data_IF_641807003813
#
_entry.id   IF_641807003813
#
_cell.length_a   1.000
_cell.length_b   1.000
_cell.length_c   1.000
_cell.angle_alpha   90.00
_cell.angle_beta   90.00
_cell.angle_gamma   90.00
#
_symmetry.space_group_name_H-M   'P 1'
#
loop_
_entity.id
_entity.type
_entity.pdbx_description
1 polymer ?
#
# COMPACT_ATOMS: atom_id res chain seq x y z
N UNK A 1 -21.54 -16.18 9.01
CA UNK A 1 -20.56 -16.38 8.55
C UNK A 1 -19.66 -16.68 7.67
N UNK A 2 -19.59 -14.86 6.81
CA UNK A 2 -19.18 -15.25 5.49
C UNK A 2 -17.93 -15.85 5.02
N UNK A 3 -17.68 -17.35 4.34
CA UNK A 3 -16.39 -17.88 4.27
C UNK A 3 -15.60 -16.90 3.53
N UNK A 4 -14.06 -17.32 4.40
CA UNK A 4 -13.25 -16.72 3.90
C UNK A 4 -11.98 -16.75 2.79
N UNK A 5 -12.14 -16.57 1.78
CA UNK A 5 -11.39 -16.92 0.20
C UNK A 5 -10.16 -16.38 0.51
N UNK A 6 -9.85 -15.71 0.77
CA UNK A 6 -8.39 -15.42 1.21
C UNK A 6 -7.54 -14.67 2.45
N UNK A 7 -6.81 -14.59 3.16
CA UNK A 7 -6.22 -13.61 4.20
C UNK A 7 -4.67 -13.45 3.98
N UNK A 8 -4.09 -12.27 4.27
CA UNK A 8 -2.72 -11.69 3.97
C UNK A 8 -2.39 -11.01 5.31
N UNK A 9 -0.88 -10.83 5.78
CA UNK A 9 -0.61 -9.55 6.08
C UNK A 9 -0.89 -8.59 5.63
N UNK A 10 -1.18 -7.33 6.02
CA UNK A 10 -1.10 -6.08 5.38
C UNK A 10 -0.78 -5.34 6.09
N UNK A 11 -0.17 -3.72 4.90
CA UNK A 11 -0.38 -2.74 5.69
C UNK A 11 -1.50 -1.56 5.41
N UNK A 12 -2.39 -1.15 6.47
CA UNK A 12 -3.54 -0.24 5.50
C UNK A 12 -3.59 0.91 5.77
N UNK A 13 -3.49 2.27 4.90
CA UNK A 13 -3.90 3.31 5.50
C UNK A 13 -5.19 4.03 4.82
N UNK A 14 -5.80 5.68 5.52
CA UNK A 14 -6.73 6.05 4.90
C UNK A 14 -6.16 7.64 4.67
N UNK A 15 -5.04 7.55 5.14
CA UNK A 15 -4.47 8.90 5.35
C UNK A 15 -3.82 9.38 3.82
N UNK A 16 -3.33 8.63 2.93
CA UNK A 16 -2.57 8.89 1.74
C UNK A 16 -3.90 9.36 0.43
N UNK A 17 -5.62 9.32 0.86
CA UNK A 17 -6.38 10.04 -0.53
C UNK A 17 -6.16 9.18 -1.48
N UNK A 18 -6.23 10.14 -2.89
CA UNK A 18 -6.16 9.75 -4.30
C UNK A 18 -4.69 9.14 -4.69
N UNK A 19 -3.64 9.47 -4.14
CA UNK A 19 -2.28 9.29 -4.59
C UNK A 19 -1.82 8.06 -3.91
N UNK A 20 -1.05 7.68 -4.71
CA UNK A 20 -0.24 6.47 -3.71
C UNK A 20 0.80 6.48 -4.61
N UNK A 21 1.84 6.89 -2.96
CA UNK A 21 2.86 7.68 -2.68
C UNK A 21 3.72 6.91 -2.12
N UNK A 22 5.31 6.76 -1.96
CA UNK A 22 5.94 7.12 -0.45
C UNK A 22 6.20 7.26 0.41
N UNK A 23 4.79 7.49 1.28
CA UNK A 23 4.67 8.58 2.41
C UNK A 23 4.97 8.51 3.71
N UNK A 24 5.35 9.10 4.14
CA UNK A 24 5.29 8.61 5.86
C UNK A 24 4.02 8.23 6.51
N UNK A 25 3.30 8.27 5.51
CA UNK A 25 1.70 7.61 6.41
C UNK A 25 1.62 6.00 6.33
N UNK A 26 2.70 5.70 5.55
CA UNK A 26 2.72 4.50 5.60
C UNK A 26 3.28 3.93 6.69
N UNK A 27 4.28 4.67 7.56
CA UNK A 27 5.16 4.97 8.88
C UNK A 27 4.15 4.04 9.73
N UNK A 28 3.24 5.19 9.68
CA UNK A 28 1.89 4.85 11.08
C UNK A 28 0.96 4.12 10.12
N UNK A 29 1.15 3.57 9.17
CA UNK A 29 0.25 2.81 8.59
C UNK A 29 0.05 1.58 9.54
N UNK A 30 -1.59 1.51 9.91
CA UNK A 30 -2.17 0.23 10.61
C UNK A 30 -1.26 -1.52 10.14
N UNK A 31 -0.61 -2.20 10.83
CA UNK A 31 -0.48 -3.62 10.20
C UNK A 31 -1.47 -4.84 11.09
N UNK A 32 -2.11 -5.36 10.15
CA UNK A 32 -3.40 -6.51 10.30
C UNK A 32 -3.10 -7.46 9.14
N UNK A 33 -4.29 -7.63 9.54
CA UNK A 33 -4.26 -9.10 8.75
C UNK A 33 -5.70 -8.96 7.94
N UNK A 34 -5.88 -8.83 6.44
CA UNK A 34 -6.91 -8.70 5.38
C UNK A 34 -7.20 -9.38 5.14
N UNK A 35 -8.61 -9.93 5.29
CA UNK A 35 -9.41 -10.93 5.07
C UNK A 35 -10.41 -10.57 3.74
N UNK A 36 -10.24 -11.55 2.50
CA UNK A 36 -10.90 -11.24 1.88
C UNK A 36 -12.11 -12.14 2.21
N UNK A 37 -13.48 -11.41 1.83
CA UNK A 37 -14.50 -12.64 2.51
C UNK A 37 -15.26 -12.73 1.07
N UNK A 38 -16.40 -13.80 1.34
CA UNK A 38 -17.63 -13.78 -0.28
C UNK A 38 -17.97 -12.32 -0.82
N UNK A 39 -18.10 -11.67 0.15
CA UNK A 39 -19.52 -10.00 0.64
C UNK A 39 -18.81 -8.91 1.12
N UNK A 40 -17.23 -9.01 1.76
CA UNK A 40 -16.19 -8.06 2.21
C UNK A 40 -15.05 -8.04 2.18
N UNK A 41 -14.66 -6.87 2.70
CA UNK A 41 -12.70 -6.89 2.67
C UNK A 41 -13.03 -6.77 4.56
N UNK A 42 -12.10 -7.12 4.88
CA UNK A 42 -12.11 -7.04 6.73
C UNK A 42 -10.46 -7.35 6.69
N UNK A 43 -10.26 -5.90 7.51
CA UNK A 43 -8.89 -6.09 8.31
C UNK A 43 -9.06 -5.15 9.52
N UNK A 44 -9.25 -5.77 10.81
CA UNK A 44 -9.02 -5.38 12.20
C UNK A 44 -10.95 -4.76 12.15
N UNK A 45 -10.82 -3.58 12.19
CA UNK A 45 -12.38 -3.02 12.97
C UNK A 45 -12.98 -2.73 11.45
N UNK A 46 -12.21 -2.82 10.32
CA UNK A 46 -12.77 -2.19 9.22
C UNK A 46 -13.44 -3.50 8.26
N UNK A 47 -14.85 -3.05 7.85
CA UNK A 47 -15.62 -3.64 7.46
C UNK A 47 -15.87 -3.23 6.38
N UNK A 48 -15.92 -3.62 4.45
CA UNK A 48 -15.74 -2.78 3.54
C UNK A 48 -16.49 -4.00 2.54
N UNK A 49 -17.60 -3.63 2.42
CA UNK A 49 -18.80 -4.50 1.76
C UNK A 49 -18.35 -4.24 0.15
N UNK A 50 -18.64 -5.22 -0.65
CA UNK A 50 -18.44 -4.92 -2.11
C UNK A 50 -19.41 -3.94 -2.41
N UNK A 51 -20.57 -4.01 -2.20
CA UNK A 51 -21.88 -3.21 -2.14
C UNK A 51 -20.87 -1.66 -2.14
N UNK A 52 -20.29 -1.43 -1.16
CA UNK A 52 -19.85 0.23 -0.87
C UNK A 52 -18.87 0.67 -1.52
N UNK A 53 -18.32 -0.07 -2.21
CA UNK A 53 -16.84 0.05 -2.79
C UNK A 53 -17.56 0.72 -4.59
N UNK A 54 -17.10 1.78 -4.79
CA UNK A 54 -17.74 3.26 -5.84
C UNK A 54 -15.93 2.06 -6.67
N UNK A 55 -14.95 2.18 -6.04
CA UNK A 55 -14.02 2.28 -7.78
C UNK A 55 -13.05 1.32 -6.30
N UNK A 56 -12.40 0.44 -7.20
CA UNK A 56 -10.99 -0.33 -6.63
C UNK A 56 -10.42 -0.13 -7.83
N UNK A 57 -8.96 -0.27 -7.26
CA UNK A 57 -7.73 0.13 -8.03
C UNK A 57 -6.69 -0.87 -7.45
N UNK A 58 -6.02 -2.06 -8.34
CA UNK A 58 -4.77 -2.53 -7.87
C UNK A 58 -3.80 -2.21 -8.46
N UNK A 59 -3.03 -1.73 -8.04
CA UNK A 59 -1.64 -1.46 -8.21
C UNK A 59 -0.79 -2.12 -8.27
N UNK A 60 -0.41 -2.38 -9.51
CA UNK A 60 1.39 -3.45 -9.64
C UNK A 60 2.50 -2.63 -9.54
N UNK A 61 3.32 -2.69 -8.82
CA UNK A 61 4.81 -2.40 -8.83
C UNK A 61 5.90 -2.98 -8.55
N UNK A 62 7.18 -2.53 -8.66
CA UNK A 62 8.03 -3.89 -8.24
C UNK A 62 9.46 -2.71 -7.30
N UNK A 63 9.86 -3.52 -6.52
CA UNK A 63 11.00 -2.78 -5.70
C UNK A 63 12.08 -4.11 -5.82
N UNK A 64 13.28 -3.28 -6.90
CA UNK A 64 14.12 -4.17 -7.01
C UNK A 64 14.33 -5.46 -7.42
N UNK A 65 13.30 -5.64 -8.22
CA UNK A 65 12.80 -7.26 -8.50
C UNK A 65 11.74 -7.68 -7.80
N UNK A 66 11.45 -7.49 -6.69
CA UNK A 66 10.10 -8.06 -5.71
C UNK A 66 8.94 -7.32 -5.89
N UNK A 67 7.87 -7.76 -6.96
CA UNK A 67 6.34 -7.48 -7.32
C UNK A 67 5.75 -7.08 -5.96
N UNK A 68 5.71 -5.61 -5.66
CA UNK A 68 4.68 -5.17 -4.51
C UNK A 68 2.91 -4.75 -5.27
N UNK A 69 2.19 -4.89 -4.47
CA UNK A 69 0.85 -4.31 -4.84
C UNK A 69 0.42 -3.66 -3.66
N UNK A 70 -0.49 -2.78 -4.23
CA UNK A 70 -1.29 -1.57 -3.42
C UNK A 70 -2.75 -1.95 -4.03
N UNK A 71 -3.61 -2.51 -3.28
CA UNK A 71 -5.26 -2.54 -3.24
C UNK A 71 -5.78 -0.88 -2.67
N UNK A 72 -5.85 0.03 -3.71
CA UNK A 72 -7.05 1.66 -3.07
C UNK A 72 -8.70 1.19 -3.63
N UNK A 73 -9.09 1.23 -2.53
CA UNK A 73 -10.42 0.65 -2.52
C UNK A 73 -10.85 2.53 -2.11
N UNK A 74 -11.92 2.92 -2.73
CA UNK A 74 -13.15 4.42 -2.64
C UNK A 74 -14.44 3.60 -2.23
N UNK A 75 -14.70 4.17 -0.98
CA UNK A 75 -16.13 3.72 -1.06
C UNK A 75 -16.64 5.51 -0.86
N UNK A 76 -18.34 5.44 -0.65
CA UNK A 76 -18.93 6.86 -0.90
C UNK A 76 -18.06 7.85 0.61
N UNK A 77 -17.45 7.15 1.72
CA UNK A 77 -16.70 8.31 2.29
C UNK A 77 -15.65 7.81 2.93
N UNK A 78 -14.76 7.20 2.17
CA UNK A 78 -13.72 7.02 2.75
C UNK A 78 -12.45 6.33 1.52
N UNK A 79 -11.40 6.80 1.47
CA UNK A 79 -10.40 5.93 0.51
C UNK A 79 -9.74 5.05 1.34
N UNK A 80 -9.15 3.58 1.15
CA UNK A 80 -8.84 2.87 2.07
C UNK A 80 -7.26 2.40 0.94
N UNK A 81 -5.98 2.59 1.50
CA UNK A 81 -5.23 1.84 0.98
C UNK A 81 -4.58 0.66 1.71
N UNK A 82 -4.13 -0.61 1.13
CA UNK A 82 -3.69 -1.34 1.69
C UNK A 82 -2.04 -1.96 0.74
N UNK A 83 -1.51 -2.24 1.59
CA UNK A 83 -0.41 -2.44 1.34
C UNK A 83 0.01 -4.11 1.19
N UNK A 84 -0.03 -4.78 0.29
CA UNK A 84 -0.78 -6.38 -0.09
C UNK A 84 1.16 -6.80 -0.03
N UNK A 85 1.51 -8.24 0.22
CA UNK A 85 2.24 -9.26 0.62
C UNK A 85 2.05 -9.78 -0.83
N UNK A 86 3.51 -10.22 -1.86
CA UNK A 86 3.32 -11.04 -2.93
C UNK A 86 2.59 -11.93 -2.78
N UNK A 87 1.86 -12.74 -4.14
CA UNK A 87 1.34 -13.58 -4.20
C UNK A 87 0.03 -13.72 -5.33
N UNK A 88 0.20 -15.35 -5.58
CA UNK A 88 -0.72 -15.11 -6.78
C UNK A 88 -1.98 -15.03 -6.88
N UNK A 89 -2.66 -14.85 -5.79
CA UNK A 89 -4.13 -14.56 -5.50
C UNK A 89 -4.39 -13.10 -5.80
N UNK A 90 -3.43 -12.29 -5.70
CA UNK A 90 -3.25 -10.71 -6.36
C UNK A 90 -3.15 -10.83 -8.16
N UNK A 91 -3.04 -11.71 -8.14
CA UNK A 91 -2.75 -11.93 -9.86
C UNK A 91 -3.90 -12.32 -10.78
N UNK A 92 -4.53 -13.54 -9.76
CA UNK A 92 -6.30 -13.87 -10.27
C UNK A 92 -7.47 -13.17 -9.86
N UNK A 93 -8.46 -13.33 -10.44
CA UNK A 93 -9.83 -12.25 -10.35
C UNK A 93 -10.17 -12.41 -8.59
N UNK A 94 -10.59 -10.93 -8.48
CA UNK A 94 -11.25 -10.80 -7.25
C UNK A 94 -12.32 -11.12 -6.82
N UNK A 95 -13.39 -11.00 -6.07
CA UNK A 95 -14.61 -11.29 -5.79
C UNK A 95 -15.55 -9.97 -6.44
N UNK A 96 -14.49 -8.93 -6.35
CA UNK A 96 -14.95 -7.88 -6.43
C UNK A 96 -14.71 -6.79 -7.92
N UNK A 97 -15.38 -5.79 -8.80
CA UNK A 97 -14.45 -5.06 -9.60
C UNK A 97 -13.81 -4.43 -9.25
N UNK A 98 -12.42 -4.78 -10.11
CA UNK A 98 -11.12 -4.55 -9.64
C UNK A 98 -10.30 -3.94 -11.27
N UNK A 99 -9.85 -2.55 -11.19
CA UNK A 99 -9.04 -2.27 -12.29
C UNK A 99 -7.50 -2.43 -12.02
N UNK A 100 -6.78 -3.11 -12.77
CA UNK A 100 -5.28 -3.41 -12.75
C UNK A 100 -5.07 -2.23 -13.46
N UNK A 101 -3.85 -1.62 -12.33
CA UNK A 101 -2.83 -0.58 -13.24
C UNK A 101 -1.21 -0.52 -12.84
N UNK A 102 -0.21 -0.50 -13.59
CA UNK A 102 1.11 -0.83 -13.49
C UNK A 102 0.99 0.40 -12.91
N UNK A 103 2.00 0.82 -11.71
CA UNK A 103 2.68 2.64 -11.41
C UNK A 103 3.89 2.26 -10.68
N UNK A 104 4.71 2.72 -11.66
CA UNK A 104 5.94 3.52 -10.40
C UNK A 104 5.98 4.40 -9.41
N UNK A 105 6.08 3.69 -7.87
CA UNK A 105 5.91 4.39 -6.70
C UNK A 105 6.46 5.66 -6.71
N UNK A 106 6.28 6.79 -6.76
CA UNK A 106 6.88 7.84 -6.81
C UNK A 106 7.35 8.35 -5.11
N UNK A 107 8.38 8.73 -4.80
CA UNK A 107 9.03 9.33 -3.59
C UNK A 107 8.45 10.48 -3.28
N UNK A 108 7.65 10.95 -1.97
CA UNK A 108 7.76 11.91 -1.60
C UNK A 108 8.73 13.10 -1.35
N UNK A 109 8.57 14.20 -2.06
CA UNK A 109 9.56 15.17 -1.74
C UNK A 109 10.63 15.55 -0.34
N UNK A 110 9.83 15.48 0.75
CA UNK A 110 9.71 14.82 2.15
C UNK A 110 11.03 13.77 2.06
N UNK A 111 11.56 12.35 1.43
CA UNK A 111 11.77 11.34 1.36
C UNK A 111 13.17 11.58 0.69
N UNK A 112 12.81 12.39 -0.38
CA UNK A 112 14.31 12.55 -1.00
C UNK A 112 14.91 13.71 -0.49
N UNK A 113 14.76 14.57 -0.15
CA UNK A 113 15.12 15.71 1.28
C UNK A 113 16.11 14.76 1.87
N UNK A 114 15.64 14.16 2.78
CA UNK A 114 16.03 13.42 3.83
C UNK A 114 17.36 13.07 3.39
N UNK A 115 17.10 11.92 2.60
CA UNK A 115 18.21 11.30 1.53
C UNK A 115 19.51 12.08 1.05
N UNK A 116 19.03 13.58 0.53
CA UNK A 116 20.08 14.33 0.13
C UNK A 116 20.93 15.14 1.85
N UNK A 117 20.34 15.03 2.57
CA UNK A 117 21.21 15.31 3.82
C UNK A 117 21.80 14.08 4.33
N UNK A 118 21.33 13.07 4.40
CA UNK A 118 21.86 12.35 4.98
C UNK A 118 23.54 11.96 3.90
N UNK A 119 23.55 11.69 2.89
CA UNK A 119 24.71 11.57 1.66
C UNK A 119 25.06 12.51 1.90
N UNK A 120 25.07 14.16 2.06
CA UNK A 120 26.02 15.43 2.55
C UNK A 120 26.83 14.99 3.81
N UNK A 121 25.69 14.62 4.95
CA UNK A 121 26.60 14.21 6.21
C UNK A 121 27.37 13.40 6.46
N UNK A 122 27.12 12.10 5.45
CA UNK A 122 28.25 11.41 5.21
C UNK A 122 28.91 11.61 4.39
N UNK A 123 29.20 12.62 3.61
CA UNK A 123 29.95 12.78 2.83
C UNK A 123 31.16 14.12 3.61
N UNK A 124 30.90 14.56 4.32
CA UNK A 124 31.33 15.78 5.31
C UNK A 124 31.92 14.62 6.15
N UNK A 125 31.35 14.03 6.99
CA UNK A 125 32.24 13.22 8.19
C UNK A 125 33.64 11.74 7.32
N UNK A 126 33.37 11.65 6.20
CA UNK A 126 34.60 11.44 5.35
C UNK A 126 35.47 12.07 5.26
N UNK A 127 35.46 13.14 4.65
CA UNK A 127 35.74 14.52 4.66
C UNK A 127 36.72 15.01 5.96
N UNK A 128 36.15 15.16 6.68
CA UNK A 128 36.18 15.65 7.81
C UNK A 128 37.52 14.19 8.87
N UNK A 129 37.31 12.85 8.38
CA UNK A 129 37.89 11.95 9.39
C UNK A 129 39.54 12.00 8.37
N UNK A 130 39.10 12.09 6.64
CA UNK A 130 40.59 11.84 5.97
C UNK A 130 41.23 12.97 5.71
N UNK A 131 41.18 13.89 6.68
CA UNK A 131 41.98 15.02 6.64
C UNK A 131 42.40 15.04 8.29
#
# INVERSE_FOLDING_TARGET
MPDTLYQCMTKATTAEGEDIRFSQNWVTSRRGTLRVTTESLECGDWHIRYSDIREAVLFSTRQMFIPCYVLRIRTGSQIYQFGLNPGSYWKGELPFPVRRERMALRYSPFSIVVRLLLLAAVAYSIWKTGR
#
